data_IF_463340670333
#
_entry.id   IF_463340670333
#
_cell.length_a   1.000
_cell.length_b   1.000
_cell.length_c   1.000
_cell.angle_alpha   90.00
_cell.angle_beta   90.00
_cell.angle_gamma   90.00
#
_symmetry.space_group_name_H-M   'P 1'
#
loop_
_entity.id
_entity.type
_entity.pdbx_description
1 polymer ?
#
# COMPACT_ATOMS: atom_id res chain seq x y z
N UNK A 1 8.63 8.61 8.65
CA UNK A 1 9.15 8.84 7.17
C UNK A 1 8.68 9.32 6.24
N UNK A 2 7.55 9.86 6.18
CA UNK A 2 6.64 11.23 5.48
C UNK A 2 7.32 12.69 5.52
N UNK A 3 8.42 12.90 6.52
CA UNK A 3 8.70 14.53 6.41
C UNK A 3 9.90 14.77 5.62
N UNK A 4 10.67 13.99 5.29
CA UNK A 4 11.67 14.38 4.38
C UNK A 4 11.43 14.40 2.86
N UNK A 5 10.63 14.38 2.31
CA UNK A 5 10.40 14.43 0.76
C UNK A 5 9.93 15.78 0.08
N UNK A 6 9.77 17.02 1.58
CA UNK A 6 9.03 17.99 1.16
C UNK A 6 9.75 19.43 0.94
N UNK A 7 11.01 19.18 0.91
CA UNK A 7 12.14 20.36 1.20
C UNK A 7 12.75 20.19 -0.53
N UNK A 8 12.20 19.96 -0.91
CA UNK A 8 12.93 19.99 -2.51
C UNK A 8 12.96 20.29 -3.70
N UNK A 9 11.43 20.83 -3.59
CA UNK A 9 10.75 22.05 -4.72
C UNK A 9 10.98 23.35 -4.46
N UNK A 10 11.95 23.82 -4.27
CA UNK A 10 12.02 25.34 -4.35
C UNK A 10 12.07 25.40 -5.69
N UNK A 11 10.76 25.68 -6.44
CA UNK A 11 10.35 26.10 -7.90
C UNK A 11 11.17 27.39 -8.28
N UNK A 12 12.05 27.63 -9.21
CA UNK A 12 12.73 28.72 -9.74
C UNK A 12 11.60 28.96 -10.62
N UNK A 13 10.65 29.81 -9.99
CA UNK A 13 9.52 30.58 -11.26
C UNK A 13 10.55 31.61 -11.78
N UNK A 14 11.06 31.30 -13.24
CA UNK A 14 11.33 32.03 -14.12
C UNK A 14 9.78 33.07 -14.42
N UNK A 15 9.82 34.55 -14.02
CA UNK A 15 9.14 34.86 -14.59
C UNK A 15 9.36 35.77 -16.46
N UNK A 16 8.87 34.18 -17.41
CA UNK A 16 8.72 34.93 -18.43
C UNK A 16 7.99 36.50 -18.37
N UNK A 17 8.86 37.32 -18.70
CA UNK A 17 7.50 38.55 -18.78
C UNK A 17 7.09 38.81 -20.21
N UNK A 18 6.40 38.48 -20.68
CA UNK A 18 6.35 38.68 -22.43
C UNK A 18 5.94 39.90 -22.40
N UNK A 19 6.25 41.16 -23.21
CA UNK A 19 5.22 42.00 -23.56
C UNK A 19 3.98 42.00 -23.98
N UNK A 20 3.22 42.37 -22.89
CA UNK A 20 1.49 42.45 -22.96
C UNK A 20 1.62 43.85 -24.22
N UNK A 21 0.96 44.00 -25.60
CA UNK A 21 0.23 45.19 -25.93
C UNK A 21 -0.98 45.53 -25.76
N UNK A 22 -1.03 46.97 -25.72
CA UNK A 22 -2.51 47.21 -24.72
C UNK A 22 -3.57 46.62 -25.38
N UNK A 23 -4.91 46.95 -24.82
CA UNK A 23 -6.18 46.85 -25.22
C UNK A 23 -7.31 46.91 -23.73
N UNK A 24 -7.75 47.79 -23.51
CA UNK A 24 -8.78 48.58 -22.65
C UNK A 24 -9.15 48.44 -21.07
N UNK A 25 -9.06 49.63 -20.66
CA UNK A 25 -9.54 50.29 -19.44
C UNK A 25 -9.98 49.23 -18.50
N UNK A 26 -9.08 48.84 -17.25
CA UNK A 26 -8.92 48.83 -16.18
C UNK A 26 -7.79 49.52 -15.74
N UNK A 27 -8.07 49.92 -14.21
CA UNK A 27 -6.93 49.90 -13.56
C UNK A 27 -5.72 50.00 -13.99
N UNK A 28 -4.54 50.52 -14.48
CA UNK A 28 -3.43 50.13 -15.24
C UNK A 28 -2.52 48.73 -14.54
N UNK A 29 -2.96 47.66 -14.40
CA UNK A 29 -1.87 46.51 -13.58
C UNK A 29 -0.39 47.11 -14.78
N UNK A 30 0.34 47.80 -15.07
CA UNK A 30 1.63 48.16 -15.65
C UNK A 30 2.15 48.56 -14.94
N UNK A 31 3.54 48.09 -14.58
CA UNK A 31 4.59 48.63 -13.92
C UNK A 31 5.14 49.64 -14.65
N UNK A 32 5.65 51.15 -14.17
CA UNK A 32 6.40 51.64 -14.70
C UNK A 32 7.90 51.47 -15.33
N UNK A 33 7.78 51.92 -16.23
CA UNK A 33 9.58 50.63 -17.04
C UNK A 33 10.50 51.11 -16.12
N UNK A 34 10.67 51.77 -14.95
CA UNK A 34 12.02 52.44 -13.76
C UNK A 34 11.60 50.86 -12.53
N UNK A 35 10.23 50.95 -12.54
CA UNK A 35 10.34 49.71 -11.10
C UNK A 35 9.86 48.48 -12.37
N UNK A 36 10.08 48.23 -13.45
CA UNK A 36 10.15 47.20 -13.65
C UNK A 36 11.72 46.31 -14.18
N UNK A 37 12.41 47.46 -14.20
CA UNK A 37 13.85 47.42 -14.16
C UNK A 37 14.47 46.82 -13.00
N UNK A 38 14.24 47.89 -12.38
CA UNK A 38 14.77 47.58 -10.93
C UNK A 38 14.06 45.98 -9.80
N UNK A 39 12.79 45.98 -10.41
CA UNK A 39 12.53 44.33 -9.66
C UNK A 39 13.06 43.11 -10.89
N UNK A 40 13.67 43.57 -12.24
CA UNK A 40 14.37 42.68 -12.43
C UNK A 40 15.22 42.47 -12.25
N UNK A 41 16.67 43.75 -11.60
CA UNK A 41 18.09 43.62 -11.46
C UNK A 41 18.13 43.67 -9.88
N UNK A 42 16.82 43.30 -9.48
CA UNK A 42 17.00 42.71 -7.95
C UNK A 42 16.77 41.57 -8.34
N UNK A 43 15.81 40.63 -9.27
CA UNK A 43 15.94 38.95 -9.47
C UNK A 43 17.15 38.62 -9.64
N UNK A 44 18.41 39.38 -10.42
CA UNK A 44 19.52 39.04 -10.60
C UNK A 44 20.43 38.96 -9.42
N UNK A 45 19.81 40.06 -8.41
CA UNK A 45 20.79 40.03 -7.18
C UNK A 45 20.50 38.59 -6.01
N UNK A 46 19.17 38.43 -6.36
CA UNK A 46 18.53 37.52 -5.53
C UNK A 46 19.47 35.98 -6.03
N UNK A 47 19.45 36.14 -7.28
CA UNK A 47 19.92 34.81 -8.28
C UNK A 47 21.44 34.52 -7.79
N UNK A 48 22.28 35.57 -7.55
CA UNK A 48 23.42 35.78 -6.84
C UNK A 48 23.65 35.33 -5.53
N UNK A 49 22.65 35.10 -4.85
CA UNK A 49 22.74 35.26 -3.18
C UNK A 49 22.67 36.45 -2.41
N UNK A 50 22.97 37.51 -3.21
CA UNK A 50 23.37 39.20 -2.44
C UNK A 50 22.13 39.70 -1.45
N UNK A 51 21.75 38.75 -0.84
CA UNK A 51 20.23 39.18 0.07
C UNK A 51 20.58 40.90 0.48
N UNK A 52 21.58 41.02 1.13
CA UNK A 52 21.93 42.49 1.56
C UNK A 52 21.28 43.33 0.71
N UNK A 53 22.19 43.26 -0.78
CA UNK A 53 21.62 44.20 -1.62
C UNK A 53 20.41 44.34 -1.91
N UNK A 54 19.71 43.16 -2.13
CA UNK A 54 18.44 42.51 -2.40
C UNK A 54 17.40 43.46 -1.17
N UNK A 55 17.64 43.50 0.26
CA UNK A 55 17.08 43.66 1.09
C UNK A 55 16.83 45.17 1.13
N UNK A 56 18.04 46.12 0.80
CA UNK A 56 18.11 47.55 0.53
C UNK A 56 17.18 47.71 -0.57
N UNK A 57 17.74 47.45 -1.66
CA UNK A 57 16.97 48.07 -2.83
C UNK A 57 14.75 47.22 -2.65
N UNK A 58 15.03 46.33 -1.99
CA UNK A 58 13.13 46.27 -1.46
C UNK A 58 12.66 47.18 -0.98
N UNK A 59 13.63 47.07 0.37
CA UNK A 59 13.01 49.10 0.68
C UNK A 59 12.89 49.97 0.25
N UNK A 60 13.67 50.54 -0.27
CA UNK A 60 13.86 51.46 -1.50
C UNK A 60 12.63 51.37 -2.41
N UNK A 61 12.58 50.22 -2.90
CA UNK A 61 10.60 50.23 -3.29
C UNK A 61 9.22 50.12 -3.33
N UNK A 62 9.76 49.81 -1.52
CA UNK A 62 8.59 50.03 -0.68
C UNK A 62 8.25 51.23 0.02
N UNK A 63 9.36 51.89 -0.24
CA UNK A 63 8.78 53.37 0.56
C UNK A 63 8.63 54.45 -0.74
N UNK A 64 9.27 53.84 -1.71
CA UNK A 64 8.38 54.75 -2.74
C UNK A 64 7.36 54.54 -3.90
N UNK A 65 6.85 53.46 -3.65
CA UNK A 65 5.49 53.19 -4.06
C UNK A 65 4.01 53.37 -3.58
N UNK A 66 3.13 53.89 -3.97
CA UNK A 66 2.12 53.63 -3.75
C UNK A 66 1.66 52.51 -3.90
N UNK A 67 0.42 52.05 -2.73
CA UNK A 67 -0.57 50.92 -2.85
C UNK A 67 -1.05 50.41 -4.08
N UNK A 68 -0.30 49.27 -4.55
CA UNK A 68 -1.02 48.85 -6.16
C UNK A 68 0.00 47.97 -7.46
N UNK A 69 -0.46 47.69 -7.42
CA UNK A 69 0.42 46.19 -8.24
C UNK A 69 2.09 46.29 -8.30
N UNK A 70 2.91 47.55 -8.30
CA UNK A 70 4.00 47.22 -8.39
C UNK A 70 4.39 47.20 -6.92
N UNK A 71 3.55 47.73 -5.76
CA UNK A 71 4.11 47.39 -4.61
C UNK A 71 3.82 45.81 -4.10
N UNK A 72 2.89 45.65 -4.72
CA UNK A 72 2.31 44.20 -4.33
C UNK A 72 3.45 43.45 -5.01
N UNK A 73 3.98 43.43 -6.30
CA UNK A 73 4.92 42.28 -6.97
C UNK A 73 6.27 42.86 -5.88
N UNK A 74 6.93 43.58 -5.14
CA UNK A 74 7.70 44.30 -4.22
C UNK A 74 7.31 43.10 -3.16
N UNK A 75 6.57 43.04 -2.68
CA UNK A 75 6.28 42.38 -1.21
C UNK A 75 6.41 40.82 -1.50
N UNK A 76 6.17 40.55 -2.69
CA UNK A 76 6.25 38.82 -3.39
C UNK A 76 7.69 38.74 -3.33
N UNK A 77 8.58 39.78 -4.14
CA UNK A 77 10.07 39.74 -3.85
C UNK A 77 10.66 39.69 -2.88
N UNK A 78 10.26 40.18 -1.63
CA UNK A 78 10.63 40.24 -0.50
C UNK A 78 10.52 38.95 0.14
N UNK A 79 8.97 38.55 0.07
CA UNK A 79 9.00 37.27 0.53
C UNK A 79 9.56 36.24 0.08
N UNK A 80 10.27 35.96 -1.40
CA UNK A 80 11.06 35.20 -2.32
C UNK A 80 12.73 35.79 -1.42
N UNK A 81 13.17 37.05 -1.20
CA UNK A 81 14.25 36.70 -0.33
C UNK A 81 14.48 35.81 0.76
N UNK A 82 13.22 36.01 1.93
CA UNK A 82 12.71 35.52 3.05
C UNK A 82 12.97 34.22 2.65
N UNK A 83 12.35 33.53 1.66
CA UNK A 83 12.24 31.99 1.58
C UNK A 83 13.76 31.52 1.57
N UNK A 84 14.54 32.21 0.58
CA UNK A 84 16.30 31.78 0.20
C UNK A 84 16.84 31.98 1.65
N UNK A 85 16.27 32.80 2.88
CA UNK A 85 17.17 32.91 3.68
C UNK A 85 16.49 31.59 4.61
N UNK A 86 15.68 30.81 4.11
CA UNK A 86 14.90 30.01 4.80
C UNK A 86 14.01 30.49 6.09
N UNK A 87 13.59 31.78 6.19
CA UNK A 87 12.54 32.61 7.25
C UNK A 87 11.11 32.37 6.72
N UNK A 88 10.22 30.98 6.87
CA UNK A 88 9.24 31.09 6.34
C UNK A 88 8.18 31.86 6.97
N UNK A 89 8.22 32.44 8.30
CA UNK A 89 7.54 33.71 8.84
C UNK A 89 7.43 34.80 8.63
N UNK A 90 8.27 35.48 7.54
CA UNK A 90 8.90 36.69 7.57
C UNK A 90 8.00 36.73 5.67
N UNK A 91 8.27 35.63 4.83
CA UNK A 91 8.18 35.10 3.79
C UNK A 91 6.51 35.19 3.85
N UNK A 92 6.20 34.43 4.85
CA UNK A 92 4.12 34.39 4.79
C UNK A 92 3.82 35.86 5.04
N UNK A 93 4.60 36.88 5.89
CA UNK A 93 4.29 37.96 6.31
C UNK A 93 4.18 39.04 5.04
N UNK A 94 4.99 39.01 4.14
CA UNK A 94 5.24 39.63 2.95
C UNK A 94 4.34 39.51 2.00
N UNK A 95 3.88 37.88 1.65
CA UNK A 95 2.97 37.43 0.77
C UNK A 95 1.67 37.36 0.95
N UNK A 96 1.37 37.53 2.51
CA UNK A 96 -0.30 38.20 2.74
C UNK A 96 -0.14 39.72 2.83
N UNK A 97 1.01 40.68 3.35
CA UNK A 97 0.74 42.15 2.52
C UNK A 97 0.68 42.19 1.19
N UNK A 98 1.41 41.34 0.12
CA UNK A 98 1.07 41.27 -0.73
C UNK A 98 -0.56 41.07 -2.15
N UNK A 99 -1.27 40.10 -1.22
CA UNK A 99 -2.77 39.44 -1.31
C UNK A 99 -3.78 40.86 -0.38
N UNK A 100 -3.17 41.57 0.54
CA UNK A 100 -3.91 42.03 1.05
C UNK A 100 -4.09 43.88 0.20
N UNK A 101 -3.15 44.19 -0.78
CA UNK A 101 -3.50 45.12 -1.47
C UNK A 101 -4.46 44.52 -2.54
N UNK A 102 -4.78 44.14 -2.91
CA UNK A 102 -6.42 43.72 -3.55
C UNK A 102 -5.93 43.89 -5.22
N UNK A 103 -4.44 44.26 -5.42
CA UNK A 103 -3.99 44.59 -6.74
C UNK A 103 -3.92 43.55 -7.78
N UNK A 104 -3.49 42.63 -7.56
CA UNK A 104 -3.19 41.57 -8.30
C UNK A 104 -4.41 41.05 -9.16
N UNK A 105 -4.17 40.49 -10.45
CA UNK A 105 -5.73 39.63 -11.26
C UNK A 105 -5.86 38.82 -10.63
N UNK A 106 -6.50 37.96 -10.54
CA UNK A 106 -7.45 36.85 -9.68
C UNK A 106 -6.97 36.11 -9.99
N UNK A 107 -6.83 35.61 -11.16
CA UNK A 107 -5.32 34.63 -11.19
C UNK A 107 -3.99 34.62 -10.98
N UNK A 108 -3.79 35.87 -10.93
CA UNK A 108 -2.09 35.66 -10.32
C UNK A 108 -2.45 35.54 -8.73
N UNK A 109 -3.24 36.31 -7.90
CA UNK A 109 -4.21 36.07 -6.60
C UNK A 109 -3.80 34.88 -6.19
N UNK A 110 -4.58 33.85 -7.15
CA UNK A 110 -4.42 32.65 -6.75
C UNK A 110 -3.62 31.67 -6.58
N UNK A 111 -2.74 31.89 -7.56
CA UNK A 111 -1.15 31.38 -8.06
C UNK A 111 -0.37 31.96 -6.75
N UNK A 112 -0.52 33.17 -6.55
CA UNK A 112 0.14 33.30 -4.95
C UNK A 112 -0.45 32.68 -3.68
N UNK A 113 -1.72 32.65 -3.83
CA UNK A 113 -2.45 31.87 -2.59
C UNK A 113 -1.89 30.79 -2.53
N UNK A 114 -1.97 29.99 -3.75
CA UNK A 114 -1.53 28.65 -3.70
C UNK A 114 -0.39 27.62 -2.97
N UNK A 115 0.54 29.39 -3.45
CA UNK A 115 2.19 29.10 -2.80
C UNK A 115 1.99 29.15 -1.00
N UNK A 116 1.38 30.23 -0.90
CA UNK A 116 1.11 30.74 0.66
C UNK A 116 0.51 30.20 1.43
N UNK A 117 -0.46 29.16 0.76
CA UNK A 117 -0.72 27.69 1.49
C UNK A 117 0.13 26.35 1.34
N UNK A 118 0.95 26.72 0.41
CA UNK A 118 1.90 25.35 0.37
C UNK A 118 2.61 25.69 1.99
N UNK A 119 3.01 26.89 2.32
CA UNK A 119 3.80 27.13 3.23
C UNK A 119 3.10 27.41 4.64
N UNK A 120 1.34 27.45 4.43
CA UNK A 120 1.40 27.58 5.71
C UNK A 120 0.97 25.93 6.15
N UNK A 121 0.53 25.23 5.52
CA UNK A 121 0.58 23.49 5.02
C UNK A 121 2.10 23.19 5.66
N UNK A 122 2.98 23.51 5.34
CA UNK A 122 4.59 22.76 6.01
C UNK A 122 4.82 23.64 7.20
N UNK A 123 4.10 24.21 7.91
CA UNK A 123 4.05 25.19 8.98
C UNK A 123 3.18 24.83 9.84
N UNK A 124 1.74 23.38 9.55
CA UNK A 124 1.06 23.05 10.28
C UNK A 124 -0.11 24.18 10.38
N UNK A 125 0.18 25.29 9.79
CA UNK A 125 -0.80 25.95 9.85
C UNK A 125 -1.99 26.03 8.45
N UNK A 126 -3.17 24.73 9.18
CA UNK A 126 -4.23 24.06 8.19
C UNK A 126 -5.36 25.12 7.47
N UNK A 127 -5.75 25.67 8.85
CA UNK A 127 -6.92 26.75 9.00
C UNK A 127 -6.49 28.11 7.81
N UNK A 128 -5.80 28.78 8.31
CA UNK A 128 -4.47 29.45 7.24
C UNK A 128 -4.53 28.99 5.97
N UNK A 129 -4.27 27.97 5.44
CA UNK A 129 -4.18 27.35 4.28
C UNK A 129 -5.61 27.68 3.14
N UNK A 130 -6.41 26.99 4.29
CA UNK A 130 -7.94 26.82 4.30
C UNK A 130 -8.40 28.34 3.49
N UNK A 131 -8.36 29.35 4.45
CA UNK A 131 -8.79 30.52 4.07
C UNK A 131 -8.32 31.12 3.19
N UNK A 132 -6.70 31.31 2.90
CA UNK A 132 -6.32 31.91 2.16
C UNK A 132 -6.89 31.72 0.33
N UNK A 133 -6.87 30.35 0.34
CA UNK A 133 -7.11 29.48 -0.86
C UNK A 133 -8.84 29.65 -1.37
N UNK A 134 -9.32 29.32 -0.12
CA UNK A 134 -10.84 29.44 -0.68
C UNK A 134 -11.02 30.63 -0.66
N UNK A 135 -10.98 31.82 -0.44
CA UNK A 135 -11.48 33.13 -0.28
C UNK A 135 -11.15 33.66 -1.72
N UNK A 136 -9.66 33.43 -2.35
CA UNK A 136 -9.45 33.69 -3.75
C UNK A 136 -9.76 32.65 -4.54
N UNK A 137 -9.97 31.37 -4.58
CA UNK A 137 -10.87 30.45 -5.24
C UNK A 137 -12.05 31.39 -5.78
N UNK A 138 -12.96 31.58 -4.68
CA UNK A 138 -14.14 32.01 -4.71
C UNK A 138 -14.48 33.34 -5.49
N UNK A 139 -13.30 34.15 -5.43
CA UNK A 139 -13.50 35.55 -5.84
C UNK A 139 -12.99 35.22 -7.37
N UNK A 140 -11.90 34.60 -7.51
CA UNK A 140 -11.28 34.39 -9.30
C UNK A 140 -12.59 33.47 -9.71
N UNK A 141 -13.70 32.88 -9.66
CA UNK A 141 -14.27 31.70 -9.99
C UNK A 141 -15.44 32.97 -10.28
N UNK A 142 -15.67 34.25 -9.16
CA UNK A 142 -16.88 35.10 -9.03
C UNK A 142 -16.59 35.94 -10.83
N UNK A 143 -15.25 36.37 -10.68
CA UNK A 143 -14.91 37.41 -11.63
C UNK A 143 -14.77 36.79 -12.96
N UNK A 144 -14.43 35.74 -13.35
CA UNK A 144 -14.01 34.34 -14.73
C UNK A 144 -14.11 33.29 -14.10
N UNK A 145 -15.63 32.69 -14.27
CA UNK A 145 -16.17 31.30 -14.24
C UNK A 145 -15.01 30.51 -15.25
N UNK A 146 -14.53 29.38 -14.31
CA UNK A 146 -13.01 28.08 -14.80
C UNK A 146 -12.01 28.98 -15.14
N UNK A 147 -12.04 30.02 -14.43
CA UNK A 147 -10.42 30.84 -14.94
C UNK A 147 -9.27 29.81 -13.89
N UNK A 148 -10.04 29.69 -12.94
CA UNK A 148 -8.92 29.25 -11.33
C UNK A 148 -7.50 28.01 -12.27
N UNK A 149 -6.49 27.79 -11.37
CA UNK A 149 -5.60 26.64 -11.89
C UNK A 149 -6.07 25.26 -11.14
N UNK A 150 -6.23 24.44 -11.38
CA UNK A 150 -6.20 22.95 -11.23
C UNK A 150 -5.83 22.74 -9.50
N UNK A 151 -4.55 23.42 -9.40
CA UNK A 151 -3.38 22.92 -8.69
C UNK A 151 -4.12 23.87 -7.47
N UNK A 152 -5.03 25.17 -7.34
CA UNK A 152 -5.33 25.78 -6.27
C UNK A 152 -6.48 24.55 -5.85
N UNK A 153 -6.72 24.13 -6.34
CA UNK A 153 -8.03 22.82 -5.92
C UNK A 153 -7.38 22.32 -5.36
N UNK A 154 -6.72 21.55 -5.60
CA UNK A 154 -5.76 20.27 -5.13
C UNK A 154 -4.96 20.61 -4.19
N UNK A 155 -4.82 22.11 -3.79
CA UNK A 155 -3.86 22.20 -2.62
C UNK A 155 -5.02 22.61 -1.56
N UNK A 156 -5.91 22.96 -1.97
CA UNK A 156 -7.21 23.23 -0.90
C UNK A 156 -8.06 21.57 -0.08
N UNK A 157 -7.86 20.85 -1.66
CA UNK A 157 -8.25 19.69 -0.93
C UNK A 157 -7.11 18.91 -0.31
N UNK A 158 -5.88 19.28 -0.07
CA UNK A 158 -5.33 18.27 -0.01
C UNK A 158 -4.84 18.86 1.70
N UNK A 159 -5.51 20.55 1.98
CA UNK A 159 -5.46 21.14 3.20
C UNK A 159 -6.91 20.45 3.96
N UNK A 160 -7.98 20.23 3.42
CA UNK A 160 -8.75 19.39 4.03
C UNK A 160 -8.77 18.24 4.63
N UNK A 161 -7.77 17.28 3.82
CA UNK A 161 -7.30 15.83 3.91
C UNK A 161 -6.62 16.51 5.46
N UNK A 162 -5.36 17.16 5.59
CA UNK A 162 -4.82 17.15 6.78
C UNK A 162 -5.64 17.49 7.52
N UNK A 163 -6.70 18.56 7.33
CA UNK A 163 -8.13 18.96 8.63
C UNK A 163 -8.38 17.29 8.79
N UNK A 164 -8.80 16.40 8.19
CA UNK A 164 -9.61 15.33 7.98
C UNK A 164 -11.26 15.58 7.68
N UNK A 165 -10.99 16.20 7.03
CA UNK A 165 -12.52 16.61 6.15
C UNK A 165 -12.58 16.15 5.00
N UNK A 166 -12.27 14.63 5.00
CA UNK A 166 -12.16 13.91 3.85
C UNK A 166 -13.40 13.89 2.49
N UNK A 167 -14.65 14.58 3.26
CA UNK A 167 -15.83 14.87 2.21
C UNK A 167 -15.58 16.49 1.68
N UNK A 168 -15.15 17.62 2.33
CA UNK A 168 -15.07 18.58 2.03
C UNK A 168 -13.44 18.69 0.68
N UNK A 169 -12.34 17.38 1.00
CA UNK A 169 -10.85 17.26 0.18
C UNK A 169 -11.38 16.50 -0.73
N UNK A 170 -12.73 15.54 -0.91
CA UNK A 170 -13.24 14.93 -2.40
C UNK A 170 -13.83 15.87 -3.45
N UNK A 171 -14.60 16.75 -2.53
CA UNK A 171 -15.39 18.51 -3.55
C UNK A 171 -14.36 18.88 -4.14
N UNK A 172 -13.46 19.39 -3.30
CA UNK A 172 -12.29 20.31 -4.08
C UNK A 172 -10.58 19.36 -5.15
N UNK A 173 -10.44 17.92 -4.34
CA UNK A 173 -9.96 17.48 -5.50
C UNK A 173 -10.81 16.93 -6.63
N UNK A 174 -11.90 16.65 -6.68
CA UNK A 174 -12.62 16.21 -8.16
C UNK A 174 -12.23 17.50 -9.14
N UNK A 175 -12.75 18.81 -8.35
CA UNK A 175 -12.48 19.74 -9.24
C UNK A 175 -11.30 19.87 -9.57
N UNK A 176 -10.40 20.10 -8.92
CA UNK A 176 -9.09 20.10 -9.46
C UNK A 176 -8.82 18.80 -10.49
N UNK A 177 -9.14 17.70 -10.40
CA UNK A 177 -8.92 16.64 -11.02
C UNK A 177 -9.22 17.04 -12.75
N UNK A 178 -11.09 17.60 -12.42
CA UNK A 178 -11.48 17.44 -13.57
C UNK A 178 -11.07 18.84 -14.82
N UNK A 179 -10.47 19.96 -14.07
CA UNK A 179 -10.27 20.83 -14.52
C UNK A 179 -8.55 20.44 -15.12
N UNK A 180 -7.83 19.57 -14.60
CA UNK A 180 -6.69 19.14 -15.37
C UNK A 180 -6.74 19.04 -16.79
N UNK A 181 -6.14 18.84 -17.86
CA UNK A 181 -5.84 18.27 -19.14
C UNK A 181 -5.53 16.63 -18.90
N UNK A 182 -4.44 16.39 -17.99
CA UNK A 182 -3.91 15.17 -17.18
C UNK A 182 -3.98 15.40 -15.88
N UNK A 183 -4.67 14.53 -15.50
CA UNK A 183 -4.47 14.22 -13.67
C UNK A 183 -3.28 14.11 -13.68
N UNK A 184 -2.64 14.07 -12.58
CA UNK A 184 -1.29 13.67 -11.70
C UNK A 184 -1.98 12.31 -11.26
N UNK A 185 -0.95 11.06 -11.14
CA UNK A 185 -1.12 10.21 -10.61
C UNK A 185 -1.37 10.55 -8.76
N UNK A 186 -0.48 11.15 -8.35
CA UNK A 186 -0.76 11.59 -6.58
C UNK A 186 -1.96 12.13 -6.21
N UNK A 187 -2.81 13.31 -7.42
CA UNK A 187 -3.81 13.77 -7.16
C UNK A 187 -4.95 12.77 -6.93
N UNK A 188 -5.14 11.42 -7.78
CA UNK A 188 -6.31 10.12 -7.52
C UNK A 188 -5.69 9.74 -6.85
N UNK A 189 -4.57 9.37 -6.27
CA UNK A 189 -4.18 8.77 -4.67
C UNK A 189 -4.67 9.51 -4.11
N UNK A 190 -4.79 10.47 -3.86
CA UNK A 190 -5.47 11.56 -2.70
C UNK A 190 -6.30 11.42 -2.58
N UNK A 191 -7.47 11.38 -3.87
CA UNK A 191 -8.80 10.87 -4.14
C UNK A 191 -9.24 9.94 -3.88
N UNK A 192 -8.90 8.83 -4.35
CA UNK A 192 -8.94 7.48 -3.97
C UNK A 192 -8.60 7.17 -2.05
N UNK A 193 -7.61 7.70 -1.32
CA UNK A 193 -7.70 7.67 0.09
C UNK A 193 -8.52 8.57 1.12
N UNK A 194 -9.32 9.48 0.03
CA UNK A 194 -10.06 10.71 1.00
C UNK A 194 -11.38 9.42 0.64
N UNK A 195 -11.93 8.99 -0.17
CA UNK A 195 -13.07 7.98 -0.31
C UNK A 195 -13.14 6.64 0.32
N UNK A 196 -11.43 6.02 0.51
CA UNK A 196 -11.66 4.89 1.37
C UNK A 196 -11.70 5.61 2.74
N UNK A 197 -11.12 6.66 3.53
CA UNK A 197 -11.39 7.03 4.69
C UNK A 197 -13.00 7.58 5.34
N UNK A 198 -13.78 7.46 4.04
CA UNK A 198 -15.56 7.71 4.28
C UNK A 198 -15.95 6.32 3.96
N UNK A 199 -15.01 5.16 3.98
CA UNK A 199 -15.91 4.00 3.81
C UNK A 199 -16.77 4.03 2.25
N UNK A 200 -16.39 4.69 1.12
CA UNK A 200 -17.08 5.05 0.51
C UNK A 200 -16.50 3.96 -0.82
N UNK A 201 -16.23 2.82 -0.81
CA UNK A 201 -15.50 1.83 -1.64
C UNK A 201 -15.82 1.76 -2.68
N UNK A 202 -16.57 2.19 -3.20
CA UNK A 202 -17.54 1.84 -4.72
C UNK A 202 -16.63 3.21 -5.26
N UNK A 203 -16.68 3.96 -4.82
CA UNK A 203 -16.23 5.16 -5.51
C UNK A 203 -14.60 5.47 -5.71
N UNK A 204 -13.92 4.78 -4.35
CA UNK A 204 -12.71 4.19 -4.52
C UNK A 204 -12.03 3.48 -5.45
N UNK A 205 -12.83 2.42 -5.98
CA UNK A 205 -12.77 1.67 -7.22
C UNK A 205 -12.57 2.28 -8.27
N UNK A 206 -13.69 3.19 -8.67
CA UNK A 206 -13.48 4.19 -9.72
C UNK A 206 -12.56 5.08 -10.08
N UNK A 207 -11.73 5.28 -8.95
CA UNK A 207 -10.55 6.06 -9.02
C UNK A 207 -9.29 5.36 -9.11
N UNK A 208 -9.00 4.37 -8.62
CA UNK A 208 -8.32 3.57 -8.83
C UNK A 208 -8.12 2.61 -10.26
N UNK A 209 -9.00 2.69 -11.04
CA UNK A 209 -9.37 2.19 -12.14
C UNK A 209 -8.37 3.38 -13.25
N UNK A 210 -8.57 4.80 -12.81
CA UNK A 210 -8.11 5.74 -13.94
C UNK A 210 -6.60 5.27 -12.92
N UNK A 211 -6.16 4.98 -11.96
CA UNK A 211 -4.95 4.74 -11.51
C UNK A 211 -4.12 3.56 -12.38
N UNK A 212 -4.55 2.61 -12.43
CA UNK A 212 -4.57 1.24 -12.90
C UNK A 212 -4.29 1.60 -14.63
N UNK A 213 -5.39 2.64 -15.48
CA UNK A 213 -4.85 2.99 -16.82
C UNK A 213 -3.82 3.83 -17.30
N UNK A 214 -3.19 5.01 -15.52
CA UNK A 214 -2.18 5.55 -16.18
C UNK A 214 -0.66 4.48 -15.85
N UNK A 215 -0.91 3.58 -14.81
CA UNK A 215 0.46 2.64 -14.26
C UNK A 215 0.12 1.32 -14.33
N UNK A 216 -0.55 0.63 -15.40
CA UNK A 216 -0.90 -0.54 -15.20
C UNK A 216 0.06 -1.40 -14.60
N UNK A 217 1.06 -1.32 -14.77
CA UNK A 217 2.35 -2.03 -14.20
C UNK A 217 2.68 -1.88 -12.44
N UNK A 218 1.70 -1.16 -12.19
CA UNK A 218 1.72 -1.56 -10.47
C UNK A 218 1.28 -2.14 -9.65
N UNK A 219 1.61 -3.29 -9.24
CA UNK A 219 1.18 -3.96 -8.44
C UNK A 219 -0.13 -3.39 -7.39
N UNK A 220 0.88 -2.37 -6.44
CA UNK A 220 -0.06 -1.73 -5.28
C UNK A 220 -1.65 -1.30 -6.01
N UNK A 221 -1.52 -1.19 -7.39
CA UNK A 221 -3.11 -0.93 -7.52
C UNK A 221 -4.05 -1.82 -7.52
N UNK A 222 -3.67 -3.21 -8.18
CA UNK A 222 -4.38 -4.08 -7.97
C UNK A 222 -4.99 -4.71 -6.99
N UNK A 223 -3.84 -4.47 -5.94
CA UNK A 223 -3.93 -5.53 -4.49
C UNK A 223 -4.88 -4.29 -3.91
N UNK A 224 -4.31 -3.09 -4.03
CA UNK A 224 -5.65 -1.84 -3.41
C UNK A 224 -7.07 -2.14 -4.03
N UNK A 225 -7.71 -2.23 -5.18
CA UNK A 225 -8.63 -2.62 -5.78
C UNK A 225 -9.03 -3.95 -5.23
N UNK A 226 -8.43 -5.38 -5.42
CA UNK A 226 -8.75 -6.38 -4.79
C UNK A 226 -9.24 -6.57 -3.38
N UNK A 227 -8.41 -5.43 -2.42
CA UNK A 227 -8.96 -5.36 -1.15
C UNK A 227 -10.21 -4.59 -1.01
N UNK A 228 -10.26 -3.66 -1.90
CA UNK A 228 -11.86 -2.51 -1.85
C UNK A 228 -12.98 -3.73 -2.08
N UNK A 229 -12.58 -4.48 -3.12
CA UNK A 229 -13.54 -5.47 -3.77
C UNK A 229 -14.01 -6.60 -2.44
N UNK A 230 -12.66 -6.67 -1.51
CA UNK A 230 -13.38 -7.55 -0.12
C UNK A 230 -14.04 -6.83 0.89
N UNK A 231 -14.04 -5.73 0.92
CA UNK A 231 -14.21 -4.75 1.94
C UNK A 231 -15.42 -4.51 1.82
N UNK A 232 -15.95 -4.23 0.48
CA UNK A 232 -17.69 -4.74 -0.13
C UNK A 232 -18.47 -5.93 -0.11
N UNK A 233 -17.65 -6.67 0.50
CA UNK A 233 -17.67 -8.36 0.42
C UNK A 233 -18.25 -8.80 -0.73
N UNK A 234 -17.79 -8.21 -1.38
CA UNK A 234 -17.71 -8.72 -3.42
C UNK A 234 -15.82 -9.66 -3.41
N UNK A 235 -16.16 -10.83 -3.00
CA UNK A 235 -14.70 -11.10 -2.98
C UNK A 235 -14.63 -12.30 -4.69
N UNK A 236 -15.70 -12.16 -5.20
CA UNK A 236 -15.04 -12.74 -6.69
C UNK A 236 -15.32 -11.92 -7.83
N UNK A 237 -14.92 -10.35 -6.96
CA UNK A 237 -14.77 -9.44 -8.37
C UNK A 237 -13.38 -9.37 -8.12
N UNK A 238 -12.96 -9.24 -6.51
CA UNK A 238 -11.42 -9.27 -5.68
C UNK A 238 -10.83 -10.20 -6.89
N UNK A 239 -11.28 -11.26 -6.89
CA UNK A 239 -10.67 -12.75 -7.21
C UNK A 239 -10.18 -12.59 -8.69
N UNK A 240 -11.05 -11.72 -9.86
CA UNK A 240 -11.07 -11.77 -11.10
C UNK A 240 -10.20 -10.48 -11.07
N UNK A 241 -10.32 -9.55 -10.47
CA UNK A 241 -8.85 -8.73 -10.50
C UNK A 241 -7.80 -8.93 -10.31
N UNK A 242 -7.16 -9.65 -9.41
CA UNK A 242 -6.26 -10.78 -9.15
C UNK A 242 -5.73 -11.68 -10.27
N UNK A 243 -6.62 -12.09 -10.65
CA UNK A 243 -6.61 -13.10 -11.63
C UNK A 243 -5.85 -12.17 -12.98
N UNK A 244 -6.52 -11.04 -13.47
CA UNK A 244 -6.23 -10.30 -14.78
C UNK A 244 -4.74 -9.56 -14.53
N UNK A 245 -4.30 -9.65 -13.08
CA UNK A 245 -3.04 -8.61 -12.92
C UNK A 245 -1.97 -10.12 -13.21
N UNK A 246 -2.39 -11.08 -12.64
CA UNK A 246 -1.61 -12.39 -12.87
C UNK A 246 -1.25 -12.53 -14.30
N UNK A 247 -2.68 -12.20 -14.94
CA UNK A 247 -2.44 -12.88 -16.87
C UNK A 247 -1.49 -11.79 -16.99
N UNK A 248 -1.86 -10.96 -16.78
CA UNK A 248 -0.98 -9.94 -17.42
C UNK A 248 0.80 -9.10 -17.03
N UNK A 249 0.93 -10.43 -16.07
CA UNK A 249 2.90 -10.54 -15.56
C UNK A 249 2.77 -9.42 -14.53
N UNK A 250 1.87 -8.73 -13.79
CA UNK A 250 1.69 -7.14 -12.91
C UNK A 250 2.01 -7.72 -11.67
N UNK A 251 1.95 -9.09 -11.35
CA UNK A 251 1.83 -9.89 -9.93
C UNK A 251 3.09 -10.40 -10.12
N UNK A 252 4.16 -9.58 -8.95
CA UNK A 252 5.76 -10.12 -9.37
C UNK A 252 6.26 -10.11 -7.79
N UNK A 253 5.51 -9.61 -6.62
CA UNK A 253 5.97 -9.61 -5.28
C UNK A 253 5.19 -11.14 -4.70
N UNK A 254 5.93 -11.62 -3.17
CA UNK A 254 5.07 -13.28 -3.09
C UNK A 254 3.49 -12.30 -2.49
N UNK A 255 3.57 -11.24 -1.65
CA UNK A 255 2.26 -10.70 -1.26
C UNK A 255 1.40 -11.41 -2.02
N UNK A 256 1.31 -11.05 -3.23
CA UNK A 256 0.58 -10.63 -4.51
C UNK A 256 0.16 -11.96 -5.23
N UNK A 257 1.15 -12.81 -5.09
CA UNK A 257 0.82 -14.31 -5.92
C UNK A 257 0.20 -14.72 -4.78
N UNK A 258 0.78 -14.80 -3.45
CA UNK A 258 -0.04 -15.84 -1.91
C UNK A 258 -1.92 -14.99 -1.99
N UNK A 259 -1.72 -12.98 -2.53
CA UNK A 259 -3.33 -13.04 -1.79
C UNK A 259 -4.22 -13.53 -3.12
N UNK A 260 -3.89 -14.14 -4.52
CA UNK A 260 -4.32 -14.80 -5.37
C UNK A 260 -4.72 -15.92 -4.69
N UNK A 261 -3.59 -16.68 -4.55
CA UNK A 261 -3.74 -18.45 -4.23
C UNK A 261 -4.99 -18.36 -3.03
N UNK A 262 -4.87 -17.64 -1.95
CA UNK A 262 -5.75 -17.39 -0.82
C UNK A 262 -6.82 -17.49 -1.42
N UNK A 263 -7.54 -16.24 -2.33
CA UNK A 263 -8.44 -15.43 -2.83
C UNK A 263 -9.13 -17.42 -3.51
N UNK A 264 -8.83 -17.88 -4.15
CA UNK A 264 -8.87 -19.05 -5.25
C UNK A 264 -9.33 -20.30 -3.92
N UNK A 265 -8.75 -20.30 -3.08
CA UNK A 265 -9.26 -21.82 -2.11
C UNK A 265 -10.63 -20.83 -1.56
N UNK A 266 -10.67 -19.65 -1.13
CA UNK A 266 -11.60 -19.16 -0.34
C UNK A 266 -12.94 -19.04 -1.15
N UNK A 267 -12.68 -18.84 -2.26
CA UNK A 267 -13.51 -19.12 -3.99
C UNK A 267 -14.52 -20.27 -4.42
N UNK A 268 -13.30 -21.47 -3.59
CA UNK A 268 -14.22 -22.76 -3.60
C UNK A 268 -13.27 -23.08 -5.28
N UNK A 269 -12.20 -23.08 -5.63
CA UNK A 269 -11.61 -23.36 -6.26
C UNK A 269 -9.77 -23.35 -6.16
N UNK A 270 -9.78 -24.89 -5.16
CA UNK A 270 -8.46 -25.16 -4.79
C UNK A 270 -7.65 -25.85 -5.75
N UNK A 271 -8.23 -26.21 -6.69
CA UNK A 271 -7.76 -27.34 -7.16
C UNK A 271 -6.58 -26.23 -8.30
N UNK A 272 -7.08 -24.99 -8.51
CA UNK A 272 -6.04 -23.90 -9.36
C UNK A 272 -5.19 -23.35 -8.87
N UNK A 273 -5.51 -22.96 -7.34
CA UNK A 273 -4.97 -22.64 -6.09
C UNK A 273 -3.54 -23.42 -6.46
N UNK A 274 -3.70 -24.84 -6.10
CA UNK A 274 -2.93 -25.59 -5.72
C UNK A 274 -1.71 -25.57 -6.70
N UNK A 275 -2.20 -25.72 -8.34
CA UNK A 275 -1.33 -25.86 -8.90
C UNK A 275 -0.38 -24.36 -9.73
N UNK A 276 -1.27 -23.16 -9.59
CA UNK A 276 -0.37 -21.81 -9.11
C UNK A 276 0.89 -21.97 -7.96
N UNK A 277 0.45 -22.36 -7.12
CA UNK A 277 1.10 -22.64 -6.09
C UNK A 277 2.27 -23.43 -5.94
N UNK A 278 1.67 -24.34 -6.87
CA UNK A 278 2.75 -25.28 -6.90
C UNK A 278 4.00 -24.88 -7.82
N UNK A 279 3.49 -24.27 -9.04
CA UNK A 279 4.38 -23.70 -10.03
C UNK A 279 5.43 -22.31 -9.82
N UNK A 280 4.69 -21.90 -8.64
CA UNK A 280 4.96 -20.60 -8.05
C UNK A 280 6.17 -20.98 -7.02
N UNK A 281 6.23 -22.50 -6.54
CA UNK A 281 7.28 -23.05 -5.68
C UNK A 281 8.48 -23.46 -6.17
N UNK A 282 7.95 -24.63 -7.41
CA UNK A 282 9.01 -25.32 -7.93
C UNK A 282 9.73 -23.74 -8.91
N UNK A 283 9.42 -22.78 -9.65
CA UNK A 283 10.16 -22.00 -10.26
C UNK A 283 10.91 -21.03 -9.08
N UNK A 284 10.77 -20.99 -7.96
CA UNK A 284 11.17 -20.27 -6.72
C UNK A 284 11.19 -19.29 -7.03
N UNK A 285 9.49 -18.29 -7.47
CA UNK A 285 8.66 -17.04 -7.55
C UNK A 285 8.41 -16.64 -6.47
N UNK A 286 8.54 -17.84 -5.26
CA UNK A 286 7.76 -17.08 -3.91
C UNK A 286 9.07 -18.30 -2.83
N UNK A 287 9.44 -17.53 -1.72
CA UNK A 287 9.96 -18.73 -0.55
C UNK A 287 9.56 -20.05 -0.37
N UNK A 288 10.29 -21.02 0.20
CA UNK A 288 10.38 -22.57 -0.24
C UNK A 288 9.79 -22.43 1.28
N UNK A 289 8.83 -21.53 2.05
CA UNK A 289 8.67 -22.32 3.72
C UNK A 289 7.43 -23.03 3.72
N UNK A 290 7.91 -23.29 5.37
CA UNK A 290 6.66 -24.16 5.36
C UNK A 290 5.19 -24.21 5.61
N UNK A 291 5.35 -22.23 5.73
CA UNK A 291 3.66 -21.76 5.70
C UNK A 291 3.18 -21.98 3.51
N UNK A 292 4.28 -21.82 2.75
CA UNK A 292 4.06 -21.99 1.53
C UNK A 292 3.55 -23.26 1.15
N UNK A 293 3.82 -24.14 1.83
CA UNK A 293 3.74 -25.76 1.73
C UNK A 293 3.01 -26.30 2.27
N UNK A 294 2.51 -25.78 3.43
CA UNK A 294 1.29 -25.92 4.21
C UNK A 294 0.23 -25.64 3.12
N UNK A 295 -0.01 -23.97 2.82
CA UNK A 295 -1.12 -23.50 2.27
C UNK A 295 -1.38 -24.73 0.85
N UNK A 296 -0.69 -25.23 -0.28
CA UNK A 296 -0.23 -25.85 -0.75
C UNK A 296 -0.69 -27.28 -1.14
N UNK A 297 -0.57 -27.87 0.52
CA UNK A 297 -0.98 -29.20 1.26
C UNK A 297 -2.77 -28.90 1.54
N UNK A 298 -3.23 -27.76 2.11
CA UNK A 298 -4.73 -27.46 2.35
C UNK A 298 -5.05 -27.49 1.03
N UNK A 299 -4.53 -26.89 -0.20
CA UNK A 299 -5.46 -26.67 -1.44
C UNK A 299 -5.63 -28.23 -2.00
N UNK A 300 -4.31 -28.82 -1.96
CA UNK A 300 -4.76 -30.01 -2.57
C UNK A 300 -5.92 -31.16 -1.99
N UNK A 301 -5.66 -31.21 -0.35
CA UNK A 301 -7.18 -31.43 0.26
C UNK A 301 -8.28 -30.89 0.18
N UNK A 302 -7.96 -29.62 0.20
CA UNK A 302 -9.63 -28.93 -0.50
C UNK A 302 -10.48 -29.24 -1.92
N UNK A 303 -9.08 -30.04 -2.65
CA UNK A 303 -9.64 -30.16 -4.16
C UNK A 303 -9.57 -32.19 -3.67
N UNK A 304 -9.46 -32.73 -2.82
CA UNK A 304 -9.27 -34.11 -2.46
C UNK A 304 -8.50 -34.56 -3.44
N UNK A 305 -7.67 -34.09 -3.80
CA UNK A 305 -5.64 -34.57 -4.53
C UNK A 305 -4.77 -34.88 -3.12
N UNK A 306 -5.19 -35.94 -2.20
CA UNK A 306 -4.28 -36.56 -1.14
C UNK A 306 -3.41 -36.90 -1.19
N UNK A 307 -2.71 -37.60 -2.18
CA UNK A 307 -1.40 -37.78 -3.07
C UNK A 307 -0.29 -36.73 -3.03
N UNK A 308 -1.42 -35.72 -3.46
CA UNK A 308 -0.07 -34.37 -3.70
C UNK A 308 -0.02 -33.42 -2.21
N UNK A 309 -1.21 -33.34 -1.47
CA UNK A 309 -1.28 -32.91 -0.54
C UNK A 309 -0.16 -34.09 0.80
N UNK A 310 -0.03 -34.72 0.63
CA UNK A 310 0.77 -35.88 1.13
C UNK A 310 2.79 -35.19 1.31
N UNK A 311 2.46 -35.10 -0.46
CA UNK A 311 3.58 -34.92 -0.85
C UNK A 311 4.02 -33.31 -0.17
N UNK A 312 3.30 -32.28 -0.19
CA UNK A 312 2.95 -30.98 0.31
C UNK A 312 3.56 -30.60 1.18
N UNK A 313 2.50 -31.27 2.69
CA UNK A 313 3.40 -31.82 4.17
C UNK A 313 4.43 -32.29 4.09
N UNK A 314 4.76 -32.99 3.56
CA UNK A 314 6.32 -33.47 3.55
C UNK A 314 7.46 -32.57 3.45
N UNK A 315 7.00 -31.71 1.99
CA UNK A 315 7.94 -30.25 1.73
C UNK A 315 7.83 -29.64 3.13
N UNK A 316 6.92 -29.38 3.73
CA UNK A 316 6.66 -28.68 4.83
C UNK A 316 7.20 -28.87 5.75
N UNK A 317 7.32 -29.98 6.30
CA UNK A 317 8.47 -30.77 7.27
C UNK A 317 9.49 -30.27 6.97
N UNK A 318 10.15 -30.67 5.61
CA UNK A 318 11.05 -30.26 5.99
C UNK A 318 11.89 -29.30 6.07
N UNK A 319 11.10 -28.16 5.02
CA UNK A 319 11.28 -26.52 5.54
C UNK A 319 11.28 -26.43 6.74
N UNK A 320 10.35 -26.98 7.86
CA UNK A 320 10.18 -26.40 9.00
C UNK A 320 11.61 -26.87 9.73
N UNK A 321 11.82 -28.53 9.32
CA UNK A 321 13.43 -28.57 10.13
C UNK A 321 13.99 -27.93 9.46
N UNK A 322 14.42 -27.59 8.68
CA UNK A 322 15.72 -26.88 8.15
C UNK A 322 15.54 -25.45 8.39
N UNK A 323 14.23 -25.07 9.09
CA UNK A 323 14.62 -23.22 9.88
C UNK A 323 14.72 -23.42 11.43
N UNK A 324 15.03 -24.86 11.49
CA UNK A 324 15.08 -25.27 12.83
C UNK A 324 13.95 -25.59 14.21
N UNK A 325 12.95 -25.42 12.97
CA UNK A 325 11.67 -25.57 14.00
C UNK A 325 11.19 -26.93 13.96
N UNK A 326 11.99 -27.91 14.72
CA UNK A 326 11.38 -29.15 15.14
C UNK A 326 9.99 -29.38 16.04
N UNK A 327 9.32 -28.90 16.45
CA UNK A 327 7.84 -28.67 16.30
C UNK A 327 7.20 -28.87 15.69
N UNK A 328 7.22 -27.95 15.27
CA UNK A 328 5.91 -28.36 13.69
C UNK A 328 6.30 -28.89 12.87
N UNK A 329 7.24 -29.11 12.54
CA UNK A 329 7.92 -30.50 11.31
C UNK A 329 7.84 -31.67 12.23
N UNK A 330 7.90 -31.67 12.93
CA UNK A 330 7.11 -33.03 14.18
C UNK A 330 5.53 -32.94 13.54
N UNK A 331 4.90 -31.88 13.94
CA UNK A 331 3.39 -32.31 13.60
C UNK A 331 2.96 -32.38 11.87
N UNK A 332 3.83 -31.64 11.34
CA UNK A 332 3.38 -32.16 10.10
C UNK A 332 3.84 -33.48 8.87
N UNK A 333 4.76 -33.88 9.51
CA UNK A 333 5.09 -35.31 9.45
C UNK A 333 4.17 -35.99 9.93
N UNK A 334 3.33 -35.73 11.48
CA UNK A 334 2.31 -36.87 12.13
C UNK A 334 1.66 -36.34 11.53
N UNK A 335 0.97 -35.43 10.56
CA UNK A 335 -0.11 -35.21 9.55
C UNK A 335 0.27 -35.91 8.48
N UNK A 336 1.01 -35.86 7.52
CA UNK A 336 1.30 -37.03 6.38
C UNK A 336 1.05 -38.41 6.86
N UNK A 337 1.51 -38.61 7.51
CA UNK A 337 1.53 -39.96 8.32
C UNK A 337 0.02 -41.02 8.38
N UNK A 338 -0.73 -39.18 8.70
CA UNK A 338 -2.47 -39.93 9.18
C UNK A 338 -2.49 -40.23 7.26
N UNK A 339 -2.49 -39.24 6.58
CA UNK A 339 -2.79 -38.98 5.45
C UNK A 339 -2.33 -40.20 4.56
N UNK A 340 -1.40 -40.60 4.63
CA UNK A 340 -0.50 -41.92 4.36
C UNK A 340 -1.56 -43.45 5.07
N UNK A 341 -1.52 -43.55 5.80
CA UNK A 341 -2.53 -44.05 6.49
C UNK A 341 -3.31 -44.29 5.54
N UNK A 342 -4.59 -43.01 5.67
CA UNK A 342 -5.92 -43.35 5.22
C UNK A 342 -5.74 -43.69 3.68
N UNK A 343 -4.92 -43.67 2.97
CA UNK A 343 -4.79 -43.93 1.97
C UNK A 343 -3.91 -44.82 1.31
N UNK A 344 -3.96 -45.96 2.61
CA UNK A 344 -3.03 -47.33 2.41
C UNK A 344 -1.62 -47.45 2.14
N UNK A 345 -0.72 -46.03 1.81
CA UNK A 345 0.31 -46.14 2.26
C UNK A 345 1.34 -46.16 3.90
N UNK A 346 0.74 -47.86 4.22
CA UNK A 346 0.98 -48.01 5.53
C UNK A 346 2.78 -47.69 5.50
N UNK A 347 3.86 -48.57 4.09
CA UNK A 347 4.92 -48.00 4.23
C UNK A 347 5.41 -46.51 5.01
N UNK A 348 4.95 -45.74 4.04
CA UNK A 348 5.21 -44.48 4.23
C UNK A 348 4.64 -43.65 5.51
N UNK A 349 3.16 -44.28 5.70
CA UNK A 349 2.93 -43.94 7.06
C UNK A 349 3.79 -44.49 8.56
N UNK A 350 4.76 -45.46 8.64
CA UNK A 350 5.68 -45.67 9.16
C UNK A 350 6.58 -44.78 9.09
N UNK A 351 6.63 -44.44 8.04
CA UNK A 351 8.40 -43.67 8.04
C UNK A 351 7.99 -42.19 8.96
N UNK A 352 6.96 -41.62 7.95
CA UNK A 352 6.19 -40.28 8.87
C UNK A 352 5.99 -40.22 9.98
N UNK A 353 5.13 -41.24 10.61
CA UNK A 353 5.54 -41.46 11.97
C UNK A 353 6.80 -41.55 13.23
N UNK A 354 7.72 -42.54 12.55
CA UNK A 354 8.79 -42.72 13.16
C UNK A 354 9.34 -41.12 13.09
N UNK A 355 9.57 -40.52 11.96
CA UNK A 355 10.22 -38.98 11.86
C UNK A 355 9.66 -38.34 12.83
N UNK A 356 8.16 -37.89 12.66
CA UNK A 356 7.34 -36.97 13.94
C UNK A 356 7.72 -37.25 15.57
N UNK A 357 8.10 -38.78 15.76
CA UNK A 357 8.51 -38.91 17.13
C UNK A 357 10.01 -38.66 17.37
N UNK A 358 10.80 -39.13 16.36
CA UNK A 358 12.56 -38.35 16.13
C UNK A 358 12.19 -36.91 16.63
N UNK A 359 11.66 -36.49 16.34
CA UNK A 359 11.47 -34.73 15.88
C UNK A 359 11.08 -34.03 16.98
N UNK A 360 10.25 -35.09 18.22
CA UNK A 360 9.65 -34.85 19.64
C UNK A 360 8.28 -34.21 19.51
N UNK A 361 7.02 -35.43 19.03
CA UNK A 361 5.73 -35.70 19.19
C UNK A 361 5.66 -35.16 21.05
N UNK A 362 4.33 -34.24 21.47
CA UNK A 362 3.48 -34.40 22.44
C UNK A 362 3.57 -36.17 22.83
N UNK A 363 3.25 -36.28 24.15
CA UNK A 363 2.82 -37.72 24.75
C UNK A 363 1.53 -37.97 24.19
N UNK A 364 0.48 -37.26 23.93
CA UNK A 364 -0.86 -37.55 23.14
C UNK A 364 -0.61 -38.16 21.96
N UNK A 365 0.28 -37.18 21.13
CA UNK A 365 0.36 -36.91 19.46
C UNK A 365 1.46 -39.27 19.70
N UNK A 366 2.35 -38.85 20.81
CA UNK A 366 3.39 -39.97 20.34
C UNK A 366 2.53 -41.18 20.67
N UNK A 367 1.62 -41.11 21.36
CA UNK A 367 0.72 -42.53 21.74
C UNK A 367 0.10 -43.03 20.49
N UNK A 368 -0.68 -41.72 19.86
CA UNK A 368 -1.55 -42.31 18.78
C UNK A 368 -0.15 -42.32 17.66
N UNK A 369 0.40 -42.09 17.31
CA UNK A 369 1.77 -42.51 16.12
C UNK A 369 1.97 -43.64 16.73
N UNK A 370 2.27 -44.26 18.12
CA UNK A 370 2.76 -45.61 17.86
C UNK A 370 1.69 -46.47 17.32
N UNK A 371 0.25 -46.44 18.23
CA UNK A 371 -0.53 -47.08 17.93
C UNK A 371 -1.17 -47.45 16.16
N UNK A 372 -1.32 -46.09 15.51
CA UNK A 372 -1.11 -46.27 14.37
C UNK A 372 -0.40 -47.17 13.37
N UNK A 373 1.17 -47.05 14.04
CA UNK A 373 2.09 -47.40 13.29
C UNK A 373 2.26 -49.06 13.90
N UNK A 374 1.48 -49.66 14.53
CA UNK A 374 1.03 -50.90 14.94
C UNK A 374 -0.05 -51.41 14.17
N UNK A 375 -0.93 -50.55 13.53
CA UNK A 375 -2.26 -50.97 12.67
C UNK A 375 -1.49 -50.87 11.58
N UNK A 376 -0.56 -50.34 11.14
CA UNK A 376 -0.20 -50.25 9.72
C UNK A 376 0.60 -51.47 9.10
N UNK A 377 1.59 -51.97 10.86
CA UNK A 377 2.20 -52.96 10.34
C UNK A 377 1.76 -54.17 10.34
N UNK A 378 0.68 -54.34 11.29
CA UNK A 378 -0.55 -55.59 10.98
C UNK A 378 -1.06 -55.34 9.93
N UNK A 379 -1.75 -54.49 9.34
CA UNK A 379 -2.10 -54.58 7.83
C UNK A 379 -1.01 -54.78 6.65
N UNK A 380 -0.25 -54.64 6.53
CA UNK A 380 1.28 -55.13 5.86
C UNK A 380 1.40 -56.74 6.56
N UNK A 381 0.28 -57.61 7.21
CA UNK A 381 0.83 -58.21 8.23
C UNK A 381 2.39 -58.71 8.65
N UNK A 382 3.03 -57.82 8.77
CA UNK A 382 4.04 -58.03 10.31
C UNK A 382 3.91 -57.56 11.20
N UNK A 383 3.06 -58.97 11.68
CA UNK A 383 2.45 -58.96 13.03
C UNK A 383 3.86 -58.90 13.98
N UNK A 384 4.83 -59.14 13.61
CA UNK A 384 6.10 -59.25 14.94
C UNK A 384 6.16 -57.77 15.18
N UNK A 385 6.39 -56.78 14.31
CA UNK A 385 6.60 -55.57 14.60
C UNK A 385 5.17 -54.90 14.93
N UNK A 386 3.64 -55.20 14.35
CA UNK A 386 2.79 -55.14 15.35
C UNK A 386 2.54 -54.56 16.43
N UNK A 387 3.32 -56.59 16.90
CA UNK A 387 3.16 -56.36 18.50
C UNK A 387 4.06 -55.44 19.33
N UNK A 388 5.06 -55.20 18.71
CA UNK A 388 6.31 -54.19 19.52
C UNK A 388 5.61 -52.96 18.98
N UNK A 389 5.25 -52.54 18.42
CA UNK A 389 4.69 -51.43 17.91
C UNK A 389 3.00 -50.76 19.01
N UNK A 390 2.69 -51.80 19.47
CA UNK A 390 1.44 -51.80 20.46
C UNK A 390 1.60 -51.96 21.85
N UNK A 391 2.54 -52.95 22.52
CA UNK A 391 3.76 -53.06 23.42
C UNK A 391 4.10 -51.57 23.94
N UNK A 392 4.82 -50.49 22.50
CA UNK A 392 4.93 -49.14 23.20
C UNK A 392 3.75 -48.69 23.57
N UNK A 393 2.97 -48.66 22.17
CA UNK A 393 1.98 -47.71 22.62
C UNK A 393 0.91 -48.22 23.87
N UNK A 394 1.26 -49.24 24.64
CA UNK A 394 0.82 -49.63 25.72
C UNK A 394 1.21 -48.71 26.75
N UNK A 395 2.26 -48.54 26.74
CA UNK A 395 3.15 -47.25 27.93
C UNK A 395 2.72 -46.11 28.10
N UNK A 396 1.61 -45.47 26.80
CA UNK A 396 1.76 -44.18 26.56
C UNK A 396 0.06 -44.09 27.12
N UNK A 397 -0.40 -43.13 28.12
CA UNK A 397 -1.69 -42.64 28.23
C UNK A 397 -2.82 -42.95 27.74
N UNK A 398 -2.64 -42.30 26.33
CA UNK A 398 -3.63 -41.73 25.22
C UNK A 398 -3.87 -42.93 24.36
N UNK A 399 -2.78 -43.81 24.35
CA UNK A 399 -3.12 -45.12 23.40
C UNK A 399 -3.57 -46.47 24.48
N UNK A 400 -2.89 -46.62 25.91
CA UNK A 400 -3.19 -47.91 26.63
C UNK A 400 -4.24 -48.76 26.18
N UNK A 401 -5.76 -48.10 26.45
CA UNK A 401 -7.09 -48.89 26.18
C UNK A 401 -6.85 -49.74 24.55
N UNK A 402 -6.67 -48.82 23.66
CA UNK A 402 -6.65 -49.06 22.48
C UNK A 402 -5.26 -49.91 22.20
N UNK A 403 -4.27 -50.11 22.45
CA UNK A 403 -2.77 -51.18 22.32
C UNK A 403 -3.23 -52.20 22.90
N UNK A 404 -3.94 -52.17 24.04
CA UNK A 404 -4.46 -53.62 24.96
C UNK A 404 -5.28 -54.05 24.31
N UNK A 405 -6.32 -53.83 23.60
CA UNK A 405 -7.64 -54.29 22.97
C UNK A 405 -7.07 -54.97 21.10
N UNK A 406 -6.06 -54.03 20.69
CA UNK A 406 -5.27 -55.14 19.79
C UNK A 406 -4.26 -56.24 20.10
N UNK A 407 -3.36 -56.25 21.63
CA UNK A 407 -2.75 -57.03 21.67
C UNK A 407 -3.90 -58.51 22.42
N UNK A 408 -4.88 -58.32 22.61
CA UNK A 408 -5.53 -59.66 23.10
C UNK A 408 -6.27 -60.02 21.58
N UNK A 409 -7.12 -58.94 20.98
CA UNK A 409 -6.99 -59.39 19.41
C UNK A 409 -6.00 -60.28 18.78
N UNK A 410 -5.08 -60.07 18.74
CA UNK A 410 -3.71 -60.84 18.20
C UNK A 410 -3.64 -62.13 18.78
N UNK A 411 -3.71 -61.75 19.54
CA UNK A 411 -3.67 -62.87 20.57
C UNK A 411 -4.79 -64.30 20.36
N UNK A 412 -6.11 -63.63 20.07
CA UNK A 412 -6.94 -64.56 20.09
C UNK A 412 -7.51 -65.20 18.62
N UNK A 413 -6.20 -64.49 17.71
CA UNK A 413 -5.82 -64.80 15.92
C UNK A 413 -4.62 -65.85 16.30
N UNK A 414 -3.69 -66.34 17.27
CA UNK A 414 -2.97 -66.91 16.98
C UNK A 414 -1.51 -66.44 16.62
N UNK A 415 -1.58 -64.72 16.15
CA UNK A 415 -0.45 -64.11 15.05
C UNK A 415 0.52 -63.92 16.28
N UNK A 416 0.77 -64.24 17.70
CA UNK A 416 1.74 -63.87 18.37
C UNK A 416 2.33 -64.97 18.86
N UNK A 417 2.85 -65.94 18.32
CA UNK A 417 3.98 -67.00 18.60
C UNK A 417 5.19 -66.75 17.82
#
# INVERSE_FOLDING_TARGET
FLMAFFVALVLIFVFALSPMMAHAKTPSQSLSPKTYQKLNDIQGLLAESKFAEVEEELKDLEENLNPGFGLALTYQTHAQLFLAQENSPKALEYFNKALALEALKSTQAVSLATNVAQLYLANSQVEEAIGVLQSRIEAAEQEKPGSTIAMAYISLGSAYQLKQDFANAIIWLRQGIERAKSPRENWLQMLMAAHYQLQQYAEAVVVIDQLITINEQKEEYWLQQASLYQMMNKPKDALKVLQLANVRNVLVKEDGLISLVQLLITEGVPERAGRILLALLENQKIELTDDNWTLLASAWLQSRERSLAIAAFIKAADASQASSNKPDAAKLYFRSAQLQFDESDFNGAIKSFAKARELGLGSKQTGISLLMQGNAYFELEDYSNAKVYFSKALKEPSSTNSAKAWLEYMEQLELLD
#
